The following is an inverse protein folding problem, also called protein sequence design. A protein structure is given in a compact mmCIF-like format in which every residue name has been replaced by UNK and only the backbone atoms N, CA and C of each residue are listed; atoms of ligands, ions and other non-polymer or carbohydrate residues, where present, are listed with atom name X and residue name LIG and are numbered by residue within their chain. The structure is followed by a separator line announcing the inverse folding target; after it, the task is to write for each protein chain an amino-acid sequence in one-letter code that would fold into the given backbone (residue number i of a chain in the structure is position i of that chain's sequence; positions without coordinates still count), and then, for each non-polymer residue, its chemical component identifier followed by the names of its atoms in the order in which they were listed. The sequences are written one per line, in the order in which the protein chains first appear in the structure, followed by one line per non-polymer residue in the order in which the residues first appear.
data_IF_401753307713
#
_entry.id   IF_401753307713
#
_cell.length_a   1.000
_cell.length_b   1.000
_cell.length_c   1.000
_cell.angle_alpha   90.00
_cell.angle_beta   90.00
_cell.angle_gamma   90.00
#
_symmetry.space_group_name_H-M   'P 1'
#
loop_
_entity.id
_entity.type
_entity.pdbx_description
1 polymer ?
#
# COMPACT_ATOMS: atom_id res chain seq x y z
N UNK A 1 29.66 17.30 -65.86
CA UNK A 1 29.26 16.49 -65.27
C UNK A 1 29.49 14.87 -64.78
N UNK A 2 30.96 14.95 -64.63
CA UNK A 2 31.36 13.81 -64.62
C UNK A 2 31.94 13.52 -62.84
N UNK A 3 31.71 14.78 -62.11
CA UNK A 3 32.02 14.77 -60.78
C UNK A 3 30.87 14.40 -59.49
N UNK A 4 29.92 14.60 -59.98
CA UNK A 4 28.86 14.23 -59.13
C UNK A 4 28.11 12.77 -59.52
N UNK A 5 28.61 12.05 -60.00
CA UNK A 5 28.07 10.65 -60.13
C UNK A 5 29.11 9.65 -59.38
N UNK A 6 30.61 10.30 -59.30
CA UNK A 6 31.52 9.12 -58.07
C UNK A 6 30.84 9.44 -56.72
N UNK A 7 30.41 10.65 -55.96
CA UNK A 7 29.69 10.85 -54.89
C UNK A 7 28.83 10.10 -54.56
N UNK A 8 27.65 9.60 -55.41
CA UNK A 8 26.59 9.38 -55.20
C UNK A 8 26.69 7.23 -55.10
N UNK A 9 27.67 7.04 -55.59
CA UNK A 9 28.19 5.92 -55.37
C UNK A 9 29.05 5.38 -54.30
N UNK A 10 29.71 6.30 -53.46
CA UNK A 10 30.64 6.01 -52.54
C UNK A 10 28.94 5.90 -51.25
N UNK A 11 28.48 6.82 -51.58
CA UNK A 11 27.28 6.95 -50.47
C UNK A 11 26.34 6.04 -50.71
N UNK A 12 26.16 5.48 -51.81
CA UNK A 12 25.49 3.98 -51.56
C UNK A 12 26.49 3.02 -51.15
N UNK A 13 27.45 2.89 -50.97
CA UNK A 13 28.18 1.84 -50.56
C UNK A 13 28.16 1.84 -49.06
N UNK A 14 28.07 2.85 -48.21
CA UNK A 14 28.08 3.06 -47.14
C UNK A 14 26.60 2.79 -46.38
N UNK A 15 25.40 3.10 -46.60
CA UNK A 15 24.44 2.85 -46.50
C UNK A 15 23.99 1.23 -46.82
N UNK A 16 24.51 0.31 -47.43
CA UNK A 16 24.45 -1.38 -47.75
C UNK A 16 25.16 -2.00 -46.40
N UNK A 17 26.58 -1.10 -45.68
CA UNK A 17 27.13 -1.84 -44.96
C UNK A 17 26.54 -1.26 -43.63
N UNK A 18 25.68 -1.01 -43.50
CA UNK A 18 24.98 -0.54 -41.68
C UNK A 18 23.93 -1.03 -41.75
N UNK A 19 23.24 -1.63 -42.60
CA UNK A 19 21.67 -2.47 -43.28
C UNK A 19 21.94 -3.87 -42.34
N UNK A 20 23.42 -4.62 -42.71
CA UNK A 20 23.90 -5.90 -42.35
C UNK A 20 24.30 -5.81 -40.84
N UNK A 21 24.64 -4.83 -40.29
CA UNK A 21 25.46 -4.58 -39.35
C UNK A 21 24.38 -4.86 -38.36
N UNK A 22 22.94 -4.52 -38.97
CA UNK A 22 22.20 -4.00 -37.47
C UNK A 22 20.74 -5.22 -37.25
N UNK A 23 20.68 -6.16 -38.95
CA UNK A 23 19.94 -7.62 -38.61
C UNK A 23 20.82 -8.40 -37.77
N UNK A 24 21.82 -8.21 -37.34
CA UNK A 24 22.43 -9.59 -36.33
C UNK A 24 22.61 -9.10 -34.99
N UNK A 25 21.75 -8.13 -34.77
CA UNK A 25 22.35 -7.48 -33.12
C UNK A 25 20.43 -7.16 -32.59
N UNK A 26 19.37 -7.77 -33.40
CA UNK A 26 18.04 -7.36 -32.56
C UNK A 26 17.54 -8.86 -32.08
N UNK A 27 18.79 -9.72 -31.04
CA UNK A 27 17.84 -10.90 -29.90
C UNK A 27 16.83 -10.11 -29.28
N UNK A 28 15.53 -10.42 -29.92
CA UNK A 28 14.58 -9.84 -28.90
C UNK A 28 14.75 -10.48 -27.70
N UNK A 29 14.68 -9.39 -26.64
CA UNK A 29 15.16 -9.96 -25.14
C UNK A 29 13.97 -10.10 -24.70
N UNK A 30 13.24 -11.46 -24.63
CA UNK A 30 11.75 -11.49 -24.01
C UNK A 30 11.72 -11.26 -22.74
N UNK A 31 11.18 -10.55 -21.97
CA UNK A 31 10.28 -9.98 -20.66
C UNK A 31 9.58 -10.71 -20.34
N UNK A 32 9.96 -11.63 -19.15
CA UNK A 32 8.71 -12.64 -18.41
C UNK A 32 8.95 -11.71 -16.79
N UNK A 33 7.38 -11.37 -16.70
CA UNK A 33 7.05 -11.29 -14.93
C UNK A 33 7.35 -12.67 -14.38
N UNK A 34 8.16 -12.29 -13.08
CA UNK A 34 9.08 -13.10 -12.53
C UNK A 34 8.42 -12.34 -10.86
N UNK A 35 7.60 -13.47 -10.63
CA UNK A 35 6.69 -13.78 -9.16
C UNK A 35 8.09 -13.95 -7.90
N UNK A 36 8.99 -14.27 -8.21
CA UNK A 36 9.82 -14.71 -7.14
C UNK A 36 10.47 -13.14 -6.77
N UNK A 37 10.38 -12.27 -7.51
CA UNK A 37 11.01 -10.58 -6.94
C UNK A 37 9.83 -10.16 -6.46
N UNK A 38 8.96 -10.35 -5.82
CA UNK A 38 7.50 -9.82 -5.47
C UNK A 38 6.52 -9.28 -6.38
N UNK A 39 5.74 -8.26 -6.09
CA UNK A 39 4.73 -7.65 -7.02
C UNK A 39 4.93 -5.99 -6.78
N UNK A 40 4.95 -5.56 -7.87
CA UNK A 40 4.78 -4.18 -8.15
C UNK A 40 3.66 -3.14 -7.47
N UNK A 41 3.77 -2.12 -6.49
CA UNK A 41 2.35 -1.55 -6.04
C UNK A 41 1.68 -0.92 -6.59
N UNK A 42 0.41 -1.28 -7.04
CA UNK A 42 -0.55 -0.68 -7.54
C UNK A 42 -1.08 0.86 -7.36
N UNK A 43 -1.38 1.51 -8.32
CA UNK A 43 -1.71 3.28 -7.37
C UNK A 43 -2.96 3.21 -7.02
N UNK A 44 -2.74 4.04 -5.46
CA UNK A 44 -3.75 4.30 -4.39
C UNK A 44 -4.87 3.98 -4.91
N UNK A 45 -5.51 4.55 -6.13
CA UNK A 45 -6.96 4.23 -6.55
C UNK A 45 -7.53 3.08 -6.44
N UNK A 46 -6.34 2.09 -6.89
CA UNK A 46 -6.67 0.89 -7.18
C UNK A 46 -6.26 -0.30 -5.87
N UNK A 47 -7.42 -1.32 -6.24
CA UNK A 47 -7.62 -2.62 -4.91
C UNK A 47 -8.53 -2.28 -3.41
N UNK A 48 -9.19 -0.75 -3.93
CA UNK A 48 -9.85 -0.73 -2.73
C UNK A 48 -11.41 -1.65 -3.11
N UNK A 49 -11.87 -1.89 -2.06
CA UNK A 49 -13.00 -2.91 -1.55
C UNK A 49 -13.96 -2.29 -0.49
N UNK A 50 -15.53 -2.85 -1.03
CA UNK A 50 -16.53 -2.22 0.03
C UNK A 50 -17.28 -3.96 0.60
N UNK A 51 -17.00 -4.24 1.51
CA UNK A 51 -17.97 -5.60 1.88
C UNK A 51 -19.27 -5.16 3.07
N UNK A 52 -20.27 -5.65 2.73
CA UNK A 52 -21.44 -5.93 3.33
C UNK A 52 -21.47 -7.02 3.99
N UNK A 53 -22.04 -7.46 5.45
CA UNK A 53 -21.92 -8.53 5.50
C UNK A 53 -22.98 -8.68 6.66
N UNK A 54 -23.98 -9.81 6.98
CA UNK A 54 -25.16 -10.25 7.53
C UNK A 54 -24.68 -11.45 8.29
N UNK A 55 -25.35 -11.74 9.43
CA UNK A 55 -25.15 -12.86 10.30
C UNK A 55 -25.87 -12.62 11.63
N UNK A 56 -25.27 -14.08 12.32
CA UNK A 56 -25.69 -14.22 13.54
C UNK A 56 -24.39 -14.32 14.44
N UNK A 57 -24.73 -13.83 15.91
CA UNK A 57 -23.51 -14.34 16.66
C UNK A 57 -24.16 -15.06 18.51
N UNK A 58 -23.05 -15.27 19.04
CA UNK A 58 -23.26 -15.89 20.58
C UNK A 58 -22.66 -15.05 21.12
N UNK A 59 -23.24 -14.51 22.22
CA UNK A 59 -22.54 -14.04 23.31
C UNK A 59 -22.23 -14.64 24.58
N UNK A 60 -20.85 -15.00 25.23
CA UNK A 60 -20.82 -15.79 26.16
C UNK A 60 -20.14 -15.25 27.77
N UNK A 61 -20.68 -14.86 28.22
CA UNK A 61 -20.99 -14.16 29.81
C UNK A 61 -21.19 -15.12 30.55
N UNK A 62 -20.85 -14.53 32.11
CA UNK A 62 -20.31 -15.17 33.30
C UNK A 62 -22.27 -15.16 33.51
N UNK A 63 -22.80 -16.62 33.70
CA UNK A 63 -23.96 -17.00 33.91
C UNK A 63 -24.88 -17.84 32.96
N UNK A 64 -24.15 -17.74 31.48
CA UNK A 64 -25.09 -18.34 30.24
C UNK A 64 -24.77 -19.89 30.52
N UNK A 65 -24.52 -20.81 30.89
CA UNK A 65 -24.78 -22.28 31.08
C UNK A 65 -26.21 -22.42 30.92
N UNK A 66 -27.01 -22.02 31.77
CA UNK A 66 -28.57 -21.93 31.59
C UNK A 66 -29.12 -21.64 30.78
N UNK A 67 -28.69 -21.11 30.03
CA UNK A 67 -29.67 -20.62 28.51
C UNK A 67 -29.54 -21.53 27.48
N UNK A 68 -30.66 -22.06 26.55
CA UNK A 68 -30.70 -22.89 25.77
C UNK A 68 -30.04 -21.80 24.81
N UNK A 69 -29.21 -23.19 24.09
CA UNK A 69 -28.08 -22.44 22.66
C UNK A 69 -28.75 -21.76 21.70
N UNK A 70 -29.59 -21.97 21.30
CA UNK A 70 -30.62 -21.61 20.55
C UNK A 70 -31.15 -20.30 20.67
N UNK A 71 -31.76 -19.77 21.81
CA UNK A 71 -32.11 -18.65 22.47
C UNK A 71 -31.67 -17.67 22.61
N UNK A 72 -29.47 -17.21 21.92
CA UNK A 72 -28.78 -17.00 22.88
C UNK A 72 -28.29 -16.59 20.88
N UNK A 73 -28.74 -16.84 20.15
CA UNK A 73 -28.00 -16.52 18.96
C UNK A 73 -28.82 -15.25 18.30
N UNK A 74 -28.19 -13.87 18.38
CA UNK A 74 -28.37 -12.66 17.51
C UNK A 74 -28.24 -11.99 16.39
N UNK A 75 -29.13 -11.39 15.86
CA UNK A 75 -28.51 -10.81 14.76
C UNK A 75 -26.73 -9.72 14.84
N UNK A 76 -26.72 -10.14 13.32
CA UNK A 76 -24.99 -8.95 13.92
C UNK A 76 -25.03 -8.76 12.04
N UNK A 77 -24.26 -7.52 12.08
CA UNK A 77 -24.32 -6.92 10.63
C UNK A 77 -22.99 -5.86 10.29
N UNK A 78 -22.14 -5.61 9.31
CA UNK A 78 -21.19 -5.50 9.09
C UNK A 78 -21.13 -4.45 7.75
N UNK A 79 -20.55 -3.44 8.05
CA UNK A 79 -19.88 -2.45 6.86
C UNK A 79 -18.99 -2.30 6.63
N UNK A 80 -17.89 -2.73 5.61
CA UNK A 80 -16.65 -2.02 5.63
C UNK A 80 -16.35 -1.35 4.67
N UNK A 81 -15.31 -1.04 4.24
CA UNK A 81 -14.47 -0.49 3.33
C UNK A 81 -12.46 -0.54 3.32
N UNK A 82 -12.05 -1.10 2.47
CA UNK A 82 -10.77 -1.09 2.72
C UNK A 82 -9.82 -1.65 1.57
N UNK A 83 -8.40 -2.11 1.76
CA UNK A 83 -8.00 -1.58 0.60
C UNK A 83 -6.87 -2.74 0.76
N UNK A 84 -6.26 -3.43 -0.09
CA UNK A 84 -5.31 -4.77 -0.66
C UNK A 84 -4.04 -3.62 -1.35
N UNK A 85 -2.80 -3.53 -0.44
CA UNK A 85 -1.25 -2.62 -0.39
C UNK A 85 -0.84 -3.71 -1.07
N UNK A 86 -1.04 -5.16 -1.06
CA UNK A 86 -0.30 -6.00 -1.77
C UNK A 86 -0.72 -7.44 -1.79
N UNK A 87 -0.72 -8.56 -2.38
CA UNK A 87 -1.77 -9.61 -2.77
C UNK A 87 -1.63 -10.39 -1.59
N UNK A 88 -1.30 -10.23 -0.47
CA UNK A 88 -1.40 -10.69 1.11
C UNK A 88 -1.55 -9.76 2.14
N UNK A 89 -1.82 -8.63 1.83
CA UNK A 89 -1.98 -7.43 3.44
C UNK A 89 -3.31 -6.59 3.02
N UNK A 90 -3.58 -6.04 3.62
CA UNK A 90 -4.92 -4.86 3.09
C UNK A 90 -5.19 -4.51 4.82
N UNK A 91 -5.84 -3.97 4.77
CA UNK A 91 -6.80 -3.28 6.08
C UNK A 91 -7.74 -3.19 5.72
N UNK A 92 -8.48 -2.69 6.74
CA UNK A 92 -10.11 -2.55 6.29
C UNK A 92 -10.64 -1.61 7.57
N UNK A 93 -11.59 -1.12 7.15
CA UNK A 93 -12.38 0.00 8.42
C UNK A 93 -13.59 -0.14 8.05
N UNK A 94 -14.63 0.13 9.36
CA UNK A 94 -16.08 -0.24 9.23
C UNK A 94 -16.84 0.11 10.42
N UNK A 95 -18.42 0.03 10.09
CA UNK A 95 -18.93 0.11 11.27
C UNK A 95 -19.56 -1.52 11.63
N UNK A 96 -19.86 -1.75 12.37
CA UNK A 96 -20.32 -3.52 13.44
C UNK A 96 -21.46 -2.92 14.13
N UNK A 97 -22.41 -3.67 13.97
CA UNK A 97 -23.49 -4.33 14.63
C UNK A 97 -23.90 -5.27 14.87
N UNK A 98 -24.31 -5.18 16.02
CA UNK A 98 -24.75 -6.86 17.03
C UNK A 98 -25.69 -6.72 17.87
N UNK A 99 -26.16 -7.62 18.63
CA UNK A 99 -27.57 -7.86 19.18
C UNK A 99 -26.75 -8.58 20.29
N UNK A 100 -26.70 -8.61 21.42
CA UNK A 100 -26.38 -9.43 22.64
C UNK A 100 -26.75 -9.89 22.84
N UNK A 101 -27.14 -10.97 23.48
CA UNK A 101 -27.90 -12.06 24.33
C UNK A 101 -27.43 -12.76 25.61
N UNK A 102 -27.55 -12.24 26.88
CA UNK A 102 -27.28 -13.01 27.90
C UNK A 102 -28.17 -13.64 29.20
N UNK A 103 -27.51 -13.83 30.38
CA UNK A 103 -28.37 -13.97 31.31
C UNK A 103 -27.22 -13.23 32.65
N UNK A 104 -27.52 -12.87 33.32
CA UNK A 104 -27.48 -12.00 34.69
C UNK A 104 -27.73 -12.49 36.19
N UNK A 105 -26.90 -12.79 36.77
CA UNK A 105 -27.27 -13.03 38.07
C UNK A 105 -27.77 -11.58 39.15
N UNK A 106 -27.25 -10.96 38.22
CA UNK A 106 -27.35 -9.08 39.31
C UNK A 106 -28.60 -8.53 37.92
N UNK A 107 -29.07 -7.88 38.45
CA UNK A 107 -29.82 -6.62 38.00
C UNK A 107 -28.87 -5.48 37.64
N UNK A 108 -28.68 -5.01 36.28
CA UNK A 108 -28.14 -4.43 35.57
C UNK A 108 -28.89 -3.76 34.30
N UNK A 109 -28.82 -2.20 33.93
CA UNK A 109 -29.20 -1.82 32.76
C UNK A 109 -29.57 -2.80 31.54
N UNK A 110 -29.13 -3.57 31.54
CA UNK A 110 -28.95 -4.44 29.98
C UNK A 110 -29.62 -5.51 30.11
N UNK A 111 -30.37 -5.56 31.44
CA UNK A 111 -31.78 -6.66 31.69
C UNK A 111 -32.78 -6.39 31.25
N UNK A 112 -33.79 -7.51 30.56
CA UNK A 112 -34.74 -6.75 30.37
C UNK A 112 -35.70 -7.31 31.62
N UNK A 113 -36.23 -6.49 31.97
CA UNK A 113 -37.10 -6.18 33.16
C UNK A 113 -38.64 -6.77 33.09
N UNK A 114 -38.95 -7.01 31.57
CA UNK A 114 -40.62 -7.17 31.08
C UNK A 114 -40.49 -8.65 31.01
N UNK A 115 -39.49 -9.53 30.94
CA UNK A 115 -39.46 -11.24 31.00
C UNK A 115 -39.63 -11.75 32.29
N UNK A 116 -39.93 -12.97 32.04
CA UNK A 116 -39.74 -13.74 33.20
C UNK A 116 -38.24 -13.68 33.80
N UNK A 117 -37.71 -14.18 35.00
CA UNK A 117 -36.46 -14.80 35.35
C UNK A 117 -36.35 -16.01 34.78
N UNK A 118 -34.96 -16.71 34.56
CA UNK A 118 -34.77 -18.15 33.60
C UNK A 118 -33.74 -18.74 35.01
N UNK A 119 -34.27 -19.50 35.49
CA UNK A 119 -33.59 -19.64 36.85
C UNK A 119 -32.90 -19.41 37.84
N UNK A 120 -34.08 -17.76 38.11
CA UNK A 120 -33.40 -17.02 39.06
C UNK A 120 -32.70 -16.06 38.20
N UNK A 121 -31.91 -15.70 37.27
CA UNK A 121 -31.38 -15.10 36.36
C UNK A 121 -32.13 -14.04 35.85
N UNK A 122 -31.44 -12.93 35.17
CA UNK A 122 -32.29 -11.79 34.44
C UNK A 122 -32.12 -12.04 33.27
N UNK A 123 -32.50 -12.23 31.94
CA UNK A 123 -32.19 -12.21 30.32
C UNK A 123 -31.45 -10.67 30.64
N UNK A 124 -30.53 -10.56 29.33
CA UNK A 124 -29.95 -9.57 28.73
C UNK A 124 -30.12 -9.35 27.88
N UNK A 125 -30.40 -8.16 27.12
CA UNK A 125 -30.32 -7.77 25.55
C UNK A 125 -29.97 -6.45 25.65
N UNK A 126 -29.03 -6.17 24.47
CA UNK A 126 -28.26 -5.11 24.36
C UNK A 126 -28.08 -5.02 23.12
N UNK A 127 -28.34 -3.87 22.36
CA UNK A 127 -27.17 -3.74 21.25
C UNK A 127 -26.03 -3.00 21.15
N UNK A 128 -25.31 -3.22 20.11
CA UNK A 128 -23.90 -2.66 20.10
C UNK A 128 -23.53 -2.19 19.11
N UNK A 129 -23.29 -1.02 18.49
CA UNK A 129 -22.84 -0.61 17.33
C UNK A 129 -21.18 0.20 17.36
N UNK A 130 -20.45 0.19 16.83
CA UNK A 130 -19.14 1.18 16.63
C UNK A 130 -18.48 1.01 15.63
N UNK A 131 -17.26 1.88 15.27
CA UNK A 131 -15.95 1.84 14.71
C UNK A 131 -15.13 0.49 14.89
N UNK A 132 -14.68 -0.25 13.81
CA UNK A 132 -13.69 -1.22 13.55
C UNK A 132 -12.91 -1.22 12.59
N UNK A 133 -11.38 -0.98 13.09
CA UNK A 133 -10.37 -1.47 12.42
C UNK A 133 -9.43 -2.96 12.17
N UNK A 134 -9.41 -3.65 10.82
CA UNK A 134 -8.63 -4.89 10.88
C UNK A 134 -7.72 -4.29 9.99
N UNK A 135 -6.76 -5.40 10.27
CA UNK A 135 -5.69 -5.74 9.40
C UNK A 135 -6.24 -7.26 8.88
N UNK A 136 -5.72 -7.49 7.79
CA UNK A 136 -5.82 -8.67 6.74
C UNK A 136 -4.95 -9.01 6.48
N UNK A 137 -4.36 -10.92 6.53
CA UNK A 137 -3.73 -11.64 5.98
C UNK A 137 -4.25 -12.52 5.01
N UNK A 138 -3.87 -12.70 3.91
CA UNK A 138 -4.51 -13.23 2.54
C UNK A 138 -3.40 -14.81 2.75
N UNK A 139 -4.14 -15.80 3.94
CA UNK A 139 -3.17 -16.94 3.97
C UNK A 139 -3.12 -17.82 2.74
N UNK A 140 -3.94 -17.25 1.45
CA UNK A 140 -3.85 -18.92 0.90
C UNK A 140 -2.97 -18.07 0.00
N UNK A 141 -2.80 -16.83 -0.45
CA UNK A 141 -1.68 -16.42 -1.45
C UNK A 141 -0.12 -16.13 -0.36
N UNK A 142 -0.22 -16.05 0.84
CA UNK A 142 1.01 -15.89 1.34
C UNK A 142 1.76 -17.54 1.29
N UNK A 143 1.06 -18.74 1.58
CA UNK A 143 1.28 -20.06 1.52
C UNK A 143 1.86 -20.34 0.04
N UNK A 144 0.62 -20.61 -0.95
CA UNK A 144 0.23 -21.03 -1.98
C UNK A 144 0.93 -20.15 -3.42
N UNK A 145 1.73 -18.96 -2.68
CA UNK A 145 1.68 -17.57 -3.81
C UNK A 145 0.55 -17.04 -4.56
N UNK A 146 0.09 -15.85 -4.98
CA UNK A 146 -0.67 -14.90 -5.69
C UNK A 146 -0.99 -15.74 -7.01
N UNK A 147 -1.69 -15.70 -7.21
CA UNK A 147 -2.25 -16.28 -8.75
C UNK A 147 -3.88 -15.27 -8.96
N UNK A 148 -3.58 -14.67 -10.25
CA UNK A 148 -5.50 -13.68 -9.89
C UNK A 148 -6.24 -14.09 -10.49
N UNK A 149 -6.27 -15.79 -11.06
CA UNK A 149 -7.38 -16.46 -11.67
C UNK A 149 -7.57 -17.57 -10.21
N UNK A 150 -7.20 -17.15 -9.23
CA UNK A 150 -7.80 -17.78 -7.77
C UNK A 150 -9.25 -17.96 -7.57
N UNK A 151 -10.28 -18.78 -7.63
CA UNK A 151 -11.38 -18.92 -6.87
C UNK A 151 -11.85 -18.76 -5.13
N UNK A 152 -10.78 -19.17 -4.35
CA UNK A 152 -11.17 -19.19 -3.57
C UNK A 152 -10.26 -18.77 -2.44
N UNK A 153 -10.19 -17.63 -1.51
CA UNK A 153 -8.92 -17.61 -0.26
C UNK A 153 -9.31 -17.77 0.87
N UNK A 154 -8.10 -17.88 1.64
CA UNK A 154 -8.66 -17.87 3.38
C UNK A 154 -7.77 -16.70 3.71
N UNK A 155 -8.67 -15.72 4.38
CA UNK A 155 -8.03 -14.47 4.89
C UNK A 155 -8.12 -14.55 6.06
N UNK A 156 -7.02 -14.89 7.25
CA UNK A 156 -7.10 -13.83 8.32
C UNK A 156 -7.01 -12.58 8.98
N UNK A 157 -7.72 -12.28 9.42
CA UNK A 157 -7.61 -10.72 10.33
C UNK A 157 -7.45 -10.72 11.63
N UNK A 158 -6.82 -9.51 12.67
CA UNK A 158 -6.88 -9.20 14.01
C UNK A 158 -7.40 -7.77 13.71
N UNK A 159 -8.02 -7.13 14.97
CA UNK A 159 -8.36 -5.99 14.82
C UNK A 159 -9.02 -5.18 16.25
N UNK A 160 -9.36 -4.21 16.60
CA UNK A 160 -9.90 -3.51 17.18
C UNK A 160 -10.87 -2.48 17.34
N UNK A 161 -11.80 -2.27 18.17
CA UNK A 161 -13.00 -1.00 17.92
C UNK A 161 -13.42 -0.99 18.77
N UNK A 162 -14.31 0.30 18.80
CA UNK A 162 -14.62 0.43 20.13
C UNK A 162 -16.79 1.30 19.59
N UNK A 163 -17.42 0.32 20.97
CA UNK A 163 -18.24 0.44 20.59
C UNK A 163 -19.26 1.10 21.33
N UNK A 164 -20.47 1.53 21.20
CA UNK A 164 -21.50 1.87 22.12
C UNK A 164 -22.65 1.26 22.10
N UNK A 165 -22.95 0.97 23.53
CA UNK A 165 -24.43 0.12 23.73
C UNK A 165 -25.12 0.57 23.77
N UNK A 166 -26.56 0.16 23.67
CA UNK A 166 -27.80 0.64 23.82
C UNK A 166 -28.71 -0.53 24.27
N UNK A 167 -28.77 -0.19 25.13
CA UNK A 167 -29.61 -0.86 26.24
C UNK A 167 -31.57 -0.75 26.43
N UNK A 168 -32.26 -1.50 26.57
CA UNK A 168 -33.68 -1.13 26.74
C UNK A 168 -34.35 -0.20 28.06
N UNK A 169 -34.57 1.19 27.97
CA UNK A 169 -34.90 1.76 29.10
C UNK A 169 -36.96 1.39 29.77
N UNK A 170 -36.48 1.53 30.99
CA UNK A 170 -37.90 1.09 31.65
C UNK A 170 -37.85 2.08 32.50
N UNK A 171 -39.26 2.25 33.17
CA UNK A 171 -40.03 3.12 33.67
C UNK A 171 -40.56 1.95 35.04
N UNK A 172 -39.81 2.25 35.99
CA UNK A 172 -40.52 1.23 37.43
C UNK A 172 -40.76 1.91 38.36
N UNK A 173 -41.99 1.48 39.39
CA UNK A 173 -42.33 1.93 40.17
C UNK A 173 -41.41 1.68 41.28
N UNK A 174 -41.75 2.32 42.65
CA UNK A 174 -40.87 2.09 43.85
C UNK A 174 -40.47 0.77 44.66
N UNK A 175 -41.49 -0.36 43.69
CA UNK A 175 -41.40 -1.80 44.72
C UNK A 175 -40.27 -2.41 43.19
N UNK A 176 -39.70 -1.68 41.73
CA UNK A 176 -38.96 -2.14 41.19
C UNK A 176 -39.85 -2.47 39.78
N UNK A 177 -41.13 -2.76 39.85
CA UNK A 177 -41.61 -3.16 39.01
C UNK A 177 -41.82 -2.62 37.30
N UNK A 178 -41.95 -2.96 36.13
CA UNK A 178 -42.27 -2.25 35.01
C UNK A 178 -43.25 -1.74 34.43
N UNK A 179 -43.06 -0.27 34.96
CA UNK A 179 -44.75 0.38 34.11
C UNK A 179 -44.89 0.56 32.86
N UNK A 180 -43.35 1.05 32.36
CA UNK A 180 -43.44 1.01 30.80
C UNK A 180 -42.60 1.05 30.13
N UNK A 181 -42.24 0.49 29.23
CA UNK A 181 -40.65 0.47 28.51
C UNK A 181 -40.55 1.58 27.65
N UNK A 182 -39.69 2.41 27.73
CA UNK A 182 -39.43 3.76 27.03
C UNK A 182 -38.45 3.74 25.53
N UNK A 183 -38.36 2.33 25.03
CA UNK A 183 -37.22 2.03 24.02
C UNK A 183 -36.11 2.22 24.11
N UNK A 184 -34.77 1.86 23.35
CA UNK A 184 -33.54 1.91 23.90
C UNK A 184 -32.80 3.09 24.37
N UNK A 185 -32.02 3.20 24.93
CA UNK A 185 -31.25 4.39 25.73
C UNK A 185 -29.72 4.22 25.12
N UNK A 186 -29.42 4.46 24.91
CA UNK A 186 -27.68 5.18 24.53
C UNK A 186 -26.96 5.14 26.27
N UNK A 187 -25.77 4.17 25.80
CA UNK A 187 -25.51 3.82 27.69
C UNK A 187 -23.72 4.74 27.20
N UNK A 188 -23.54 5.48 28.36
CA UNK A 188 -22.65 6.45 28.32
C UNK A 188 -21.42 5.67 28.04
N UNK A 189 -20.96 4.31 28.35
CA UNK A 189 -20.07 3.37 28.29
C UNK A 189 -19.56 3.25 27.05
N UNK A 190 -18.31 3.36 27.02
CA UNK A 190 -17.68 3.23 25.68
C UNK A 190 -16.72 1.58 25.90
N UNK A 191 -17.06 0.73 25.01
CA UNK A 191 -16.57 -0.23 24.67
C UNK A 191 -15.28 -1.18 24.05
N UNK A 192 -14.67 -1.16 24.48
CA UNK A 192 -13.22 -1.82 23.78
C UNK A 192 -13.43 -3.20 23.17
N UNK A 193 -13.13 -3.12 22.09
CA UNK A 193 -13.15 -4.76 21.57
C UNK A 193 -12.14 -5.37 20.88
N UNK A 194 -11.81 -6.31 20.90
CA UNK A 194 -10.31 -6.73 20.33
C UNK A 194 -11.02 -8.00 19.41
N UNK A 195 -10.57 -8.35 18.18
CA UNK A 195 -11.25 -9.23 17.34
C UNK A 195 -10.54 -9.90 16.45
N UNK A 196 -10.20 -11.14 16.09
CA UNK A 196 -9.93 -11.91 15.02
C UNK A 196 -10.87 -13.03 14.67
N UNK A 197 -11.09 -13.06 13.18
CA UNK A 197 -11.32 -14.17 12.17
C UNK A 197 -10.71 -14.75 11.21
N UNK A 198 -11.36 -15.40 10.49
CA UNK A 198 -11.07 -15.82 9.40
C UNK A 198 -12.49 -16.04 8.11
N UNK A 199 -12.23 -15.17 7.41
CA UNK A 199 -12.70 -14.84 6.11
C UNK A 199 -12.51 -16.53 5.62
N UNK A 200 -13.59 -16.91 4.74
CA UNK A 200 -12.84 -17.74 3.30
C UNK A 200 -13.89 -17.06 2.25
N UNK A 201 -13.23 -16.87 1.23
CA UNK A 201 -13.68 -15.38 0.09
C UNK A 201 -13.50 -16.27 -1.16
N UNK A 202 -14.96 -16.67 -1.58
CA UNK A 202 -15.39 -17.00 -2.94
C UNK A 202 -15.60 -15.95 -4.26
N UNK A 203 -14.42 -15.53 -4.87
CA UNK A 203 -14.44 -14.92 -6.59
C UNK A 203 -15.72 -15.63 -6.91
N UNK A 204 -16.73 -14.77 -7.13
CA UNK A 204 -17.91 -15.25 -7.55
C UNK A 204 -17.48 -14.24 -9.51
N UNK A 205 -17.41 -13.62 -9.23
CA UNK A 205 -16.99 -12.45 -10.67
C UNK A 205 -15.54 -11.74 -10.56
N UNK A 206 -15.30 -10.83 -11.80
CA UNK A 206 -14.09 -10.23 -10.96
C UNK A 206 -14.19 -9.10 -10.07
N UNK A 207 -14.94 -8.64 -9.90
CA UNK A 207 -15.79 -7.49 -9.15
C UNK A 207 -16.39 -7.95 -7.74
N UNK A 208 -16.98 -9.17 -7.73
CA UNK A 208 -17.73 -9.23 -6.46
C UNK A 208 -17.49 -10.96 -5.87
N UNK A 209 -16.89 -11.05 -4.72
CA UNK A 209 -17.04 -11.53 -4.18
C UNK A 209 -17.60 -12.39 -2.89
N UNK A 210 -18.09 -14.06 -2.37
CA UNK A 210 -19.22 -14.11 -1.63
C UNK A 210 -17.59 -14.27 -0.43
N UNK A 211 -18.40 -13.98 0.48
CA UNK A 211 -17.78 -14.59 2.04
C UNK A 211 -18.20 -15.13 2.93
N UNK A 212 -18.05 -16.31 3.84
CA UNK A 212 -18.56 -16.84 5.03
C UNK A 212 -17.01 -16.26 5.92
N UNK A 213 -17.62 -15.32 7.08
CA UNK A 213 -16.82 -14.85 8.25
C UNK A 213 -16.90 -15.60 9.66
N UNK A 214 -15.94 -16.24 9.85
CA UNK A 214 -15.85 -16.74 11.43
C UNK A 214 -15.45 -15.92 12.70
N UNK A 215 -15.82 -14.99 12.93
CA UNK A 215 -15.14 -14.16 14.21
C UNK A 215 -15.30 -14.54 15.48
N UNK A 216 -14.22 -14.18 16.38
CA UNK A 216 -14.22 -14.08 17.74
C UNK A 216 -14.20 -12.89 17.89
N UNK A 217 -14.69 -12.32 19.13
CA UNK A 217 -14.25 -11.03 19.72
C UNK A 217 -13.96 -11.10 21.30
N UNK A 218 -12.99 -10.16 21.67
CA UNK A 218 -13.05 -10.30 22.93
C UNK A 218 -13.56 -8.43 23.69
N UNK A 219 -14.97 -8.83 24.27
CA UNK A 219 -15.37 -7.39 24.56
C UNK A 219 -15.11 -7.63 26.13
N UNK A 220 -14.38 -5.94 25.87
CA UNK A 220 -13.87 -5.58 27.84
C UNK A 220 -14.89 -4.95 28.19
N UNK A 221 -16.03 -5.71 29.74
CA UNK A 221 -16.76 -5.51 29.98
C UNK A 221 -17.05 -4.67 31.50
N UNK A 222 -17.13 -3.94 31.55
CA UNK A 222 -16.13 -2.92 32.86
C UNK A 222 -17.76 -3.10 33.99
N UNK A 223 -18.58 -3.49 33.58
CA UNK A 223 -19.72 -3.42 34.30
C UNK A 223 -20.21 -4.77 34.82
N UNK A 224 -19.29 -6.22 35.11
CA UNK A 224 -19.90 -6.99 35.31
C UNK A 224 -18.75 -6.96 36.64
N UNK A 225 -19.19 -6.74 37.75
CA UNK A 225 -18.82 -6.39 39.32
C UNK A 225 -17.91 -7.07 39.84
N UNK A 226 -17.90 -8.46 39.50
CA UNK A 226 -17.60 -9.72 40.33
C UNK A 226 -16.50 -10.45 39.71
N UNK A 227 -15.29 -9.88 38.86
CA UNK A 227 -14.78 -9.81 38.10
C UNK A 227 -13.19 -8.94 38.05
N UNK A 228 -11.52 -10.30 39.14
CA UNK A 228 -10.39 -8.97 38.71
C UNK A 228 -9.98 -9.73 37.37
N UNK A 229 -8.97 -8.68 36.70
CA UNK A 229 -8.44 -9.12 35.42
C UNK A 229 -8.88 -9.66 34.57
N UNK A 230 -8.36 -10.94 33.73
CA UNK A 230 -9.09 -11.42 32.72
C UNK A 230 -10.76 -11.68 32.55
N UNK A 231 -11.10 -12.13 33.84
CA UNK A 231 -12.57 -12.49 33.94
C UNK A 231 -13.60 -11.12 33.60
N UNK A 232 -12.87 -10.02 33.54
CA UNK A 232 -13.88 -8.84 32.80
C UNK A 232 -13.77 -8.97 31.37
N UNK A 233 -13.39 -9.90 30.90
CA UNK A 233 -13.55 -9.74 29.35
C UNK A 233 -14.64 -11.16 29.00
N UNK A 234 -15.67 -10.67 28.39
CA UNK A 234 -17.15 -11.44 27.85
C UNK A 234 -16.75 -11.63 26.34
N UNK A 235 -17.47 -12.77 25.66
CA UNK A 235 -16.56 -13.38 24.56
C UNK A 235 -17.87 -13.48 23.69
N UNK A 236 -17.56 -13.38 22.21
CA UNK A 236 -18.75 -13.19 20.90
C UNK A 236 -17.86 -14.04 20.29
N UNK A 237 -18.87 -15.11 19.23
CA UNK A 237 -18.43 -15.89 18.40
C UNK A 237 -19.63 -15.87 17.46
N UNK A 238 -19.18 -15.09 16.19
CA UNK A 238 -19.98 -14.59 15.50
C UNK A 238 -20.10 -15.55 13.89
N UNK A 239 -20.75 -15.87 12.81
CA UNK A 239 -20.85 -16.23 11.65
C UNK A 239 -21.17 -15.24 10.61
N UNK A 240 -20.75 -14.82 9.66
CA UNK A 240 -21.41 -13.48 8.52
C UNK A 240 -21.34 -14.20 7.75
N UNK A 241 -22.25 -13.87 6.63
CA UNK A 241 -22.41 -14.16 5.26
C UNK A 241 -22.17 -12.57 5.04
N UNK A 242 -20.92 -12.31 3.52
CA UNK A 242 -20.73 -11.07 3.31
C UNK A 242 -20.90 -11.23 1.75
N UNK A 243 -20.86 -10.45 1.48
CA UNK A 243 -20.88 -9.76 -0.32
C UNK A 243 -19.61 -8.40 -0.21
N UNK A 244 -18.59 -8.87 -1.16
CA UNK A 244 -17.65 -7.88 -1.47
C UNK A 244 -17.57 -7.14 -3.21
N UNK A 245 -17.46 -6.33 -2.78
CA UNK A 245 -17.45 -5.38 -4.01
C UNK A 245 -16.01 -4.83 -4.28
N UNK A 246 -15.03 -4.74 -5.59
CA UNK A 246 -13.77 -4.64 -5.69
C UNK A 246 -13.99 -3.33 -6.49
N UNK A 247 -13.16 -2.27 -6.42
CA UNK A 247 -13.19 -1.18 -7.70
C UNK A 247 -11.91 -1.24 -7.93
N UNK A 248 -12.00 -0.87 -9.36
CA UNK A 248 -10.65 -0.65 -9.94
C UNK A 248 -9.56 -1.63 -10.44
N UNK A 249 -8.34 -1.79 -10.85
CA UNK A 249 -7.37 -2.57 -10.72
C UNK A 249 -7.42 -3.28 -9.71
N UNK A 250 -7.12 -4.84 -9.49
CA UNK A 250 -7.18 -5.49 -8.66
C UNK A 250 -5.97 -6.45 -8.71
N UNK A 251 -5.42 -6.60 -10.11
CA UNK A 251 -4.54 -7.60 -10.35
C UNK A 251 -3.04 -7.15 -10.00
N UNK A 252 -2.73 -7.70 -9.10
CA UNK A 252 -1.12 -7.31 -9.40
C UNK A 252 0.31 -8.03 -10.29
N UNK A 253 0.78 -7.01 -10.74
CA UNK A 253 1.35 -7.14 -11.57
C UNK A 253 3.27 -7.68 -11.00
N UNK A 254 3.89 -8.64 -11.50
CA UNK A 254 5.44 -8.99 -11.00
C UNK A 254 6.23 -8.10 -11.81
N UNK A 255 7.54 -7.88 -11.56
CA UNK A 255 8.62 -7.53 -12.27
C UNK A 255 8.98 -7.88 -13.16
N UNK A 256 8.90 -7.10 -14.46
CA UNK A 256 9.25 -8.32 -15.85
C UNK A 256 10.91 -8.23 -15.18
N UNK A 257 11.57 -9.43 -15.95
CA UNK A 257 12.58 -9.18 -15.76
C UNK A 257 13.42 -9.96 -17.56
N UNK A 258 14.40 -9.94 -17.89
CA UNK A 258 14.91 -10.85 -18.95
C UNK A 258 14.84 -12.37 -18.84
N UNK A 259 14.43 -12.88 -19.61
CA UNK A 259 14.84 -14.00 -20.20
C UNK A 259 16.02 -14.42 -20.44
N UNK A 260 16.88 -14.93 -19.89
CA UNK A 260 18.27 -15.29 -20.74
C UNK A 260 17.62 -16.88 -21.72
N UNK A 261 18.25 -16.61 -22.67
CA UNK A 261 17.95 -17.77 -23.86
C UNK A 261 18.52 -19.38 -22.98
N UNK A 262 17.58 -20.05 -23.15
CA UNK A 262 18.92 -21.48 -23.17
C UNK A 262 19.94 -21.24 -23.51
N UNK A 263 21.12 -21.80 -22.64
CA UNK A 263 22.11 -21.56 -23.26
C UNK A 263 22.70 -22.58 -24.67
N UNK A 264 22.28 -21.67 -25.18
CA UNK A 264 22.76 -22.26 -27.08
C UNK A 264 24.17 -22.59 -26.84
N UNK A 265 24.92 -23.09 -27.04
CA UNK A 265 26.30 -24.27 -27.33
C UNK A 265 27.22 -22.97 -27.13
N UNK A 266 28.42 -23.54 -25.54
CA UNK A 266 28.81 -22.56 -25.36
C UNK A 266 29.90 -22.18 -26.36
N UNK A 267 30.27 -22.77 -27.21
CA UNK A 267 31.49 -22.51 -28.59
C UNK A 267 30.76 -21.27 -29.49
N UNK A 268 28.67 -21.41 -29.34
CA UNK A 268 28.80 -19.82 -30.47
C UNK A 268 28.94 -18.39 -29.13
N UNK A 269 28.74 -19.02 -27.79
CA UNK A 269 28.80 -17.52 -27.11
C UNK A 269 30.37 -16.81 -27.02
N UNK A 270 30.86 -18.34 -27.62
CA UNK A 270 32.83 -17.96 -26.89
C UNK A 270 33.36 -17.60 -28.53
N UNK A 271 32.59 -17.38 -29.75
CA UNK A 271 33.21 -17.12 -30.33
C UNK A 271 32.24 -15.76 -30.98
N UNK A 272 30.61 -15.24 -30.11
CA UNK A 272 30.55 -13.38 -29.75
C UNK A 272 31.34 -12.77 -29.33
N UNK A 273 32.07 -13.43 -27.38
CA UNK A 273 32.83 -13.23 -26.85
C UNK A 273 34.12 -12.31 -28.05
N UNK A 274 34.65 -13.34 -28.66
CA UNK A 274 35.72 -13.06 -29.40
C UNK A 274 35.72 -12.00 -30.27
N UNK A 275 34.80 -11.84 -30.54
CA UNK A 275 34.32 -10.76 -31.98
C UNK A 275 34.09 -9.85 -31.49
N UNK A 276 32.62 -10.02 -30.04
CA UNK A 276 33.33 -8.38 -29.49
C UNK A 276 34.36 -8.26 -28.87
N UNK A 277 35.40 -9.13 -28.36
CA UNK A 277 37.02 -8.71 -27.73
C UNK A 277 37.47 -7.67 -28.84
N UNK A 278 37.16 -8.43 -30.35
CA UNK A 278 37.89 -7.93 -31.13
C UNK A 278 37.70 -6.55 -31.57
N UNK A 279 36.08 -6.08 -31.54
CA UNK A 279 35.91 -4.72 -31.79
C UNK A 279 36.24 -3.78 -30.76
N UNK A 280 36.35 -4.45 -29.19
CA UNK A 280 36.89 -3.65 -28.50
C UNK A 280 37.86 -3.12 -28.95
N UNK A 281 38.91 -3.83 -29.27
CA UNK A 281 40.26 -3.37 -29.49
C UNK A 281 40.38 -2.66 -30.98
N UNK A 282 39.55 -2.93 -31.74
CA UNK A 282 39.38 -1.96 -32.87
C UNK A 282 38.77 -0.88 -32.23
N UNK A 283 37.51 -0.77 -31.67
CA UNK A 283 37.13 0.80 -31.07
C UNK A 283 38.40 1.53 -30.11
N UNK A 284 39.40 0.26 -29.00
CA UNK A 284 39.86 0.88 -28.85
C UNK A 284 41.12 2.16 -29.13
N UNK A 285 41.73 1.30 -30.38
CA UNK A 285 42.32 2.02 -31.28
C UNK A 285 41.76 3.14 -32.25
N UNK A 286 40.65 2.93 -32.81
CA UNK A 286 40.05 3.82 -33.08
C UNK A 286 39.75 5.25 -31.99
N UNK A 287 39.75 4.76 -30.85
CA UNK A 287 39.98 5.87 -30.03
C UNK A 287 41.15 6.57 -29.43
N UNK A 288 42.30 5.53 -29.33
CA UNK A 288 44.09 5.98 -29.33
C UNK A 288 43.45 7.33 -30.59
N UNK A 289 43.61 6.77 -31.59
CA UNK A 289 43.52 7.46 -33.11
C UNK A 289 42.58 8.92 -32.66
N UNK A 290 41.71 8.61 -31.96
CA UNK A 290 40.35 10.32 -32.03
C UNK A 290 41.84 11.27 -31.01
N UNK A 291 41.85 10.44 -29.88
CA UNK A 291 42.42 11.07 -28.63
C UNK A 291 44.14 11.86 -29.14
N UNK A 292 44.43 11.45 -30.23
CA UNK A 292 45.66 11.94 -30.84
C UNK A 292 45.33 13.18 -32.20
N UNK A 293 44.10 13.57 -31.96
CA UNK A 293 43.55 14.62 -32.72
C UNK A 293 43.23 15.79 -31.70
N UNK A 294 43.64 17.41 -32.09
CA UNK A 294 43.52 18.28 -31.35
C UNK A 294 41.81 18.15 -31.10
N UNK A 295 41.32 17.95 -29.28
CA UNK A 295 40.26 18.44 -29.09
C UNK A 295 39.64 19.75 -28.91
N UNK A 296 38.63 19.92 -29.32
CA UNK A 296 37.82 21.22 -28.82
C UNK A 296 37.43 20.51 -27.21
N UNK A 297 38.11 22.20 -26.40
CA UNK A 297 37.23 22.30 -25.11
C UNK A 297 36.37 21.19 -25.30
N UNK A 298 36.01 20.52 -24.37
CA UNK A 298 34.92 19.89 -23.80
C UNK A 298 33.56 21.17 -22.95
N UNK A 299 32.08 21.16 -23.86
CA UNK A 299 31.60 21.55 -22.87
C UNK A 299 31.21 20.40 -21.59
N UNK A 300 31.36 21.02 -20.93
CA UNK A 300 31.45 19.69 -19.45
C UNK A 300 29.86 20.17 -18.70
N UNK A 301 29.04 19.53 -19.66
CA UNK A 301 27.40 19.69 -18.59
C UNK A 301 28.25 18.98 -17.49
N UNK A 302 27.83 19.35 -15.89
CA UNK A 302 28.37 19.80 -14.77
C UNK A 302 26.77 18.35 -14.37
N UNK A 303 27.45 17.28 -13.95
CA UNK A 303 25.99 16.35 -13.26
C UNK A 303 25.82 16.66 -11.79
N UNK A 304 24.58 16.88 -11.66
CA UNK A 304 23.94 17.07 -9.96
C UNK A 304 25.26 16.38 -9.15
N UNK A 305 25.01 17.59 -7.96
CA UNK A 305 25.66 16.85 -6.99
C UNK A 305 25.00 15.84 -6.15
N UNK A 306 24.00 16.11 -6.23
CA UNK A 306 22.93 14.48 -5.48
C UNK A 306 21.38 15.23 -6.08
N UNK A 307 20.81 13.57 -6.80
CA UNK A 307 19.20 13.50 -6.93
C UNK A 307 18.62 12.81 -5.67
N UNK A 308 17.32 13.00 -5.59
CA UNK A 308 16.22 12.48 -4.05
C UNK A 308 15.13 11.89 -5.16
N UNK A 309 14.89 10.81 -5.30
CA UNK A 309 13.44 10.42 -5.81
C UNK A 309 12.58 10.04 -5.17
N UNK A 310 11.36 10.82 -5.28
CA UNK A 310 10.25 10.13 -4.25
C UNK A 310 9.31 9.51 -4.92
N UNK A 311 8.38 8.97 -4.37
CA UNK A 311 7.00 8.07 -4.26
C UNK A 311 6.20 8.94 -5.10
N UNK A 312 4.87 8.51 -5.60
CA UNK A 312 3.89 9.55 -6.05
C UNK A 312 3.31 9.54 -4.52
N UNK A 313 2.70 10.98 -5.08
CA UNK A 313 2.39 11.86 -4.12
C UNK A 313 2.96 12.19 -2.59
N UNK A 314 4.28 11.62 -2.65
CA UNK A 314 5.11 12.01 -1.35
C UNK A 314 6.64 12.83 -1.41
N UNK A 315 6.10 14.12 -0.52
CA UNK A 315 7.52 14.69 -0.46
C UNK A 315 8.67 15.18 0.86
N UNK A 316 8.10 14.08 1.89
CA UNK A 316 9.04 13.64 3.27
C UNK A 316 10.19 13.19 2.58
N UNK A 317 11.12 13.45 3.25
CA UNK A 317 12.50 12.54 3.52
C UNK A 317 12.81 11.24 4.41
N UNK A 318 13.26 10.68 3.38
CA UNK A 318 13.45 9.40 4.14
C UNK A 318 15.01 9.14 5.08
N UNK A 319 14.98 8.29 6.08
CA UNK A 319 16.26 8.15 6.93
C UNK A 319 17.84 7.94 5.69
N UNK A 320 17.11 7.48 4.77
CA UNK A 320 18.12 7.29 3.79
C UNK A 320 18.51 9.12 3.01
N UNK A 321 17.43 9.12 2.49
CA UNK A 321 17.48 10.68 1.89
C UNK A 321 18.52 11.99 2.85
N UNK A 322 18.31 11.99 4.35
CA UNK A 322 18.87 12.83 5.02
C UNK A 322 20.33 12.35 5.29
N UNK A 323 20.73 10.97 5.43
CA UNK A 323 21.98 10.39 5.66
C UNK A 323 22.80 10.86 4.13
N UNK A 324 22.00 11.02 2.81
CA UNK A 324 22.59 11.70 1.78
C UNK A 324 22.99 12.91 1.84
N UNK A 325 21.79 13.75 2.54
CA UNK A 325 21.81 15.38 2.60
C UNK A 325 23.07 15.10 3.24
N UNK A 326 23.47 14.44 4.85
CA UNK A 326 24.93 14.65 5.39
C UNK A 326 25.97 14.86 4.67
N UNK A 327 25.96 13.96 3.70
CA UNK A 327 27.21 14.14 2.79
C UNK A 327 27.47 15.34 1.86
N UNK A 328 26.46 15.54 1.15
CA UNK A 328 26.28 16.76 0.36
C UNK A 328 26.71 18.63 1.42
N UNK A 329 26.21 18.44 2.46
CA UNK A 329 26.06 19.77 3.50
C UNK A 329 27.77 19.32 3.60
N UNK A 330 28.07 18.20 3.82
CA UNK A 330 29.70 18.01 4.13
C UNK A 330 30.27 18.77 2.99
N UNK A 331 30.15 18.72 1.99
CA UNK A 331 30.83 18.75 0.73
C UNK A 331 30.29 20.66 0.18
N UNK A 332 29.13 20.72 0.60
CA UNK A 332 29.27 22.40 0.69
C UNK A 332 29.41 23.49 1.74
N UNK A 333 29.83 22.79 2.82
CA UNK A 333 30.66 23.46 3.77
C UNK A 333 31.82 23.44 3.89
N UNK A 334 32.63 22.59 3.16
CA UNK A 334 34.21 22.36 2.16
C UNK A 334 34.28 23.32 1.58
N UNK A 335 33.20 23.94 0.44
CA UNK A 335 33.20 25.29 -0.32
C UNK A 335 32.34 26.45 -0.32
N UNK A 336 32.68 27.22 0.96
CA UNK A 336 31.83 27.80 1.38
C UNK A 336 31.76 28.79 0.15
N UNK A 337 32.28 29.51 -0.87
CA UNK A 337 32.43 29.97 -2.58
C UNK A 337 31.09 30.06 -3.22
N UNK A 338 30.50 28.27 -2.92
CA UNK A 338 30.23 27.87 -3.94
C UNK A 338 28.73 28.46 -3.97
N UNK A 339 27.93 28.53 -4.50
CA UNK A 339 26.67 28.80 -4.81
C UNK A 339 25.50 27.24 -5.40
N UNK A 340 24.72 26.90 -4.81
CA UNK A 340 24.14 25.39 -5.26
C UNK A 340 22.39 26.03 -5.72
N UNK A 341 22.05 25.52 -6.81
CA UNK A 341 20.34 25.51 -6.53
C UNK A 341 19.83 24.01 -6.58
N UNK A 342 18.85 23.81 -6.09
CA UNK A 342 18.04 23.17 -5.56
C UNK A 342 16.62 23.01 -6.41
N UNK A 343 16.95 22.37 -7.53
CA UNK A 343 15.73 21.78 -8.35
C UNK A 343 14.24 20.79 -8.23
N UNK A 344 13.38 21.34 -8.46
CA UNK A 344 12.30 20.16 -7.73
C UNK A 344 11.78 20.07 -9.24
N UNK A 345 11.30 18.61 -9.25
CA UNK A 345 10.82 18.00 -10.63
C UNK A 345 9.52 17.18 -10.14
N UNK A 346 8.81 17.12 -10.53
CA UNK A 346 7.24 16.15 -10.62
C UNK A 346 6.98 15.83 -11.81
N UNK A 347 6.48 14.37 -12.12
CA UNK A 347 6.42 13.69 -13.33
C UNK A 347 4.99 14.92 -13.71
N UNK A 348 4.92 14.36 -15.49
CA UNK A 348 3.56 15.33 -15.75
C UNK A 348 2.56 14.73 -16.15
N UNK A 349 2.36 12.69 -15.90
CA UNK A 349 1.63 12.15 -16.01
C UNK A 349 0.91 11.43 -15.11
N UNK A 350 1.09 11.82 -13.46
CA UNK A 350 0.29 11.86 -13.01
C UNK A 350 -0.12 13.49 -12.16
N UNK A 351 -1.49 13.19 -11.56
CA UNK A 351 -2.02 14.49 -10.69
C UNK A 351 -2.26 15.82 -12.21
N UNK A 352 -2.31 16.50 -11.22
CA UNK A 352 -2.64 17.53 -12.05
C UNK A 352 -1.70 18.72 -11.48
N UNK A 353 -1.88 20.23 -12.83
CA UNK A 353 -0.34 21.24 -12.27
C UNK A 353 -0.36 22.00 -11.26
N UNK A 354 -1.32 21.90 -10.73
CA UNK A 354 -1.44 22.56 -9.44
C UNK A 354 -1.06 21.95 -8.25
N UNK A 355 -1.43 20.34 -8.28
CA UNK A 355 -0.76 19.39 -7.24
C UNK A 355 0.73 19.46 -7.89
N UNK A 356 1.25 19.00 -8.58
CA UNK A 356 2.91 18.51 -9.03
C UNK A 356 3.21 20.20 -8.68
N UNK A 357 2.73 21.06 -8.79
CA UNK A 357 3.54 22.39 -8.81
C UNK A 357 3.68 22.74 -6.90
N UNK A 358 2.73 22.04 -6.67
CA UNK A 358 2.60 22.36 -4.78
C UNK A 358 3.62 21.33 -4.14
N UNK A 359 3.86 19.48 -5.17
CA UNK A 359 4.73 18.39 -4.57
C UNK A 359 6.15 19.21 -4.76
N UNK A 360 6.55 20.46 -6.15
CA UNK A 360 7.79 20.29 -6.46
C UNK A 360 8.71 21.42 -5.35
N UNK A 361 7.07 22.10 -4.77
CA UNK A 361 7.84 23.24 -4.00
C UNK A 361 8.07 22.73 -2.38
N UNK A 362 7.24 21.54 -1.99
CA UNK A 362 7.48 21.24 -0.67
C UNK A 362 8.52 20.28 -1.01
N UNK A 363 9.20 19.69 -1.81
CA UNK A 363 10.63 18.82 -2.33
C UNK A 363 11.40 19.59 -1.73
N UNK A 364 11.64 20.67 -2.96
CA UNK A 364 12.64 21.80 -2.59
C UNK A 364 12.85 21.99 -1.33
N UNK A 365 12.03 22.25 -1.09
CA UNK A 365 12.09 22.96 0.73
C UNK A 365 11.80 22.63 1.60
N UNK A 366 11.91 20.73 1.56
CA UNK A 366 12.31 19.81 2.27
C UNK A 366 13.50 19.49 2.94
N UNK A 367 14.84 19.62 1.30
CA UNK A 367 15.61 19.60 1.20
C UNK A 367 16.83 21.03 1.37
N UNK A 368 16.17 22.14 1.38
CA UNK A 368 16.59 23.10 1.82
C UNK A 368 16.41 23.29 3.36
N UNK A 369 15.71 22.83 3.76
CA UNK A 369 15.42 23.45 5.31
C UNK A 369 16.27 21.92 5.77
N UNK A 370 16.75 20.50 5.58
CA UNK A 370 17.28 20.18 5.84
C UNK A 370 19.10 20.11 6.07
N UNK A 371 19.35 20.90 4.41
CA UNK A 371 20.68 21.63 5.03
C UNK A 371 20.67 22.45 5.46
N UNK A 372 20.09 23.43 5.50
CA UNK A 372 20.46 24.25 6.75
C UNK A 372 20.40 23.60 7.81
N UNK A 373 19.75 22.88 8.44
CA UNK A 373 19.82 22.21 9.69
C UNK A 373 21.06 21.45 9.81
N UNK A 374 22.00 20.74 8.73
CA UNK A 374 23.40 20.06 8.33
C UNK A 374 24.39 21.36 8.68
N UNK A 375 23.80 22.62 9.11
CA UNK A 375 24.66 23.91 8.79
C UNK A 375 25.13 24.47 7.87
N UNK A 376 24.37 24.10 6.46
CA UNK A 376 24.66 25.47 5.42
C UNK A 376 24.32 26.06 5.34
N UNK A 377 25.05 27.03 5.10
CA UNK A 377 24.56 28.70 4.95
C UNK A 377 22.93 28.94 3.72
N UNK A 378 22.28 29.67 4.51
CA UNK A 378 20.88 29.54 2.93
C UNK A 378 21.53 30.77 2.40
N UNK A 379 22.41 31.19 1.86
CA UNK A 379 23.12 32.50 1.72
C UNK A 379 23.84 31.37 -0.23
N UNK A 380 24.14 30.46 0.36
CA UNK A 380 24.57 28.97 -0.57
C UNK A 380 23.29 28.19 -1.07
N UNK A 381 21.94 28.50 -0.72
CA UNK A 381 20.87 27.81 -1.57
C UNK A 381 19.90 28.25 -2.07
N UNK A 382 20.30 28.49 -3.32
CA UNK A 382 18.75 28.75 -4.07
C UNK A 382 17.98 27.87 -4.54
N UNK A 383 16.76 28.13 -4.53
CA UNK A 383 15.86 27.13 -5.04
C UNK A 383 14.97 27.68 -6.54
N UNK A 384 14.54 26.33 -7.18
CA UNK A 384 13.64 26.25 -8.59
C UNK A 384 12.90 25.42 -8.45
N UNK A 385 11.88 25.33 -9.10
CA UNK A 385 11.08 24.27 -9.61
C UNK A 385 10.78 24.75 -11.12
N UNK A 386 11.02 23.22 -11.66
CA UNK A 386 11.26 22.82 -12.96
C UNK A 386 9.59 22.04 -13.71
N UNK A 387 9.40 22.85 -14.72
CA UNK A 387 8.06 22.43 -15.17
C UNK A 387 7.72 21.01 -16.12
N UNK A 388 9.61 20.68 -16.55
CA UNK A 388 9.62 19.81 -17.10
C UNK A 388 9.69 18.55 -16.92
N UNK A 389 9.62 17.40 -17.32
CA UNK A 389 10.00 16.19 -16.59
C UNK A 389 11.87 15.96 -16.15
N UNK A 390 12.61 15.97 -15.42
CA UNK A 390 13.50 15.05 -15.31
C UNK A 390 14.29 14.48 -16.45
N UNK A 391 13.77 13.64 -16.23
CA UNK A 391 13.77 12.29 -17.70
C UNK A 391 12.71 12.14 -18.25
N UNK A 392 12.36 12.06 -19.44
CA UNK A 392 10.95 11.70 -20.31
C UNK A 392 11.33 10.69 -20.99
N UNK A 393 10.90 9.78 -20.66
CA UNK A 393 10.84 8.12 -20.81
C UNK A 393 9.72 7.75 -21.41
N UNK A 394 8.49 8.30 -21.05
CA UNK A 394 7.11 7.91 -20.96
C UNK A 394 6.38 7.98 -19.78
N UNK A 395 4.93 7.41 -19.68
CA UNK A 395 4.18 7.53 -18.40
C UNK A 395 4.92 6.42 -17.90
N UNK A 396 5.12 4.75 -18.26
CA UNK A 396 5.75 4.02 -17.88
C UNK A 396 7.41 4.34 -16.93
N UNK A 397 7.52 5.19 -16.66
CA UNK A 397 9.17 5.62 -16.23
C UNK A 397 9.02 7.15 -15.32
N UNK A 398 7.67 7.30 -15.48
CA UNK A 398 7.21 8.58 -14.78
C UNK A 398 7.61 8.75 -12.86
N UNK A 399 8.20 7.70 -12.77
CA UNK A 399 9.11 7.33 -11.44
C UNK A 399 10.36 8.67 -11.13
N UNK A 400 11.26 8.47 -12.48
CA UNK A 400 12.16 9.23 -12.57
C UNK A 400 12.27 10.50 -12.68
N UNK A 401 10.87 11.17 -12.55
CA UNK A 401 10.52 12.24 -13.25
C UNK A 401 9.92 13.18 -11.58
N UNK A 402 10.04 12.36 -10.55
CA UNK A 402 9.73 12.70 -9.35
C UNK A 402 11.36 12.60 -8.21
N UNK A 403 11.92 13.93 -8.46
CA UNK A 403 12.76 13.83 -7.69
C UNK A 403 13.50 15.75 -7.77
N UNK A 404 14.46 15.37 -6.74
CA UNK A 404 15.09 16.77 -6.24
C UNK A 404 16.44 16.80 -6.50
N UNK A 405 17.18 17.64 -7.45
CA UNK A 405 18.42 17.60 -7.91
C UNK A 405 18.98 18.41 -6.99
N UNK A 406 20.35 18.35 -7.20
CA UNK A 406 21.13 20.01 -6.35
C UNK A 406 22.43 19.74 -7.15
N UNK A 407 22.51 20.99 -7.67
CA UNK A 407 23.53 21.08 -8.67
C UNK A 407 24.45 22.63 -8.38
N UNK A 408 25.75 22.95 -8.42
CA UNK A 408 26.48 23.74 -8.48
C UNK A 408 25.78 24.49 -9.08
N UNK A 409 25.48 26.04 -8.73
CA UNK A 409 25.60 26.94 -9.52
C UNK A 409 26.61 27.67 -10.43
N UNK A 410 26.04 28.19 -11.99
CA UNK A 410 26.90 29.21 -12.63
C UNK A 410 27.54 30.11 -12.19
#
# INVERSE_FOLDING_TARGET
MKKATLLAIACAGLFSASAWAQEAAQQEITYVEDPSQGYLFNRFKDNWFITAEGGANIYFSHGDSDRKTWDRFAPAAGLYVGKWFSPIIALRIGANYMTLKGLSDVRTDDCKLDEPLVNGKYKQKFNQVGPVFDAMLNLTNWWCGYHPGRRYNAIFYAGAGGYWTFTKDYTTDSQGNVIKSNGYKRNQDRVLVFRAGLINDFRISDQVHLSLDIRYSGIDNHKDEEGEGWNRTSHDLAAFLGVTYLFNKREWSAPVVPVCPPAENCDAYRARLQAANDRIKDLEDQLKDCLNKPVPEPVVEKAPLATIYYPINIFRLTKKDVGLLDAVAGVMKDNPDKKYVITGWADNYTGNSKINERLRWNRVNGVKKQLIRKGVPESQLDVKIDNANLVDLGDKYAALGRATTIEEAE
#
